data_IF_146244462270
#
_entry.id   IF_146244462270
#
_cell.length_a   1.000
_cell.length_b   1.000
_cell.length_c   1.000
_cell.angle_alpha   90.00
_cell.angle_beta   90.00
_cell.angle_gamma   90.00
#
_symmetry.space_group_name_H-M   'P 1'
#
loop_
_entity.id
_entity.type
_entity.pdbx_description
1 polymer ?
#
# COMPACT_ATOMS: atom_id res chain seq x y z
N UNK A 1 17.73 -17.45 11.56
CA UNK A 1 18.29 -16.31 10.87
C UNK A 1 17.59 -15.26 11.93
N UNK A 2 18.61 -14.16 12.23
CA UNK A 2 18.43 -12.93 12.98
C UNK A 2 18.01 -11.57 11.82
N UNK A 3 17.18 -10.84 12.68
CA UNK A 3 16.55 -9.62 11.86
C UNK A 3 17.96 -8.42 11.47
N UNK A 4 19.41 -8.81 12.29
CA UNK A 4 20.12 -8.24 12.00
C UNK A 4 20.90 -8.66 10.84
N UNK A 5 21.25 -9.94 11.09
CA UNK A 5 21.80 -10.77 9.65
C UNK A 5 20.90 -10.71 8.20
N UNK A 6 19.67 -10.17 8.54
CA UNK A 6 18.52 -9.81 7.15
C UNK A 6 18.80 -8.70 6.37
N UNK A 7 19.21 -7.97 7.53
CA UNK A 7 20.03 -6.04 7.49
C UNK A 7 20.87 -6.25 6.66
N UNK A 8 21.72 -6.72 7.52
CA UNK A 8 23.12 -7.09 6.40
C UNK A 8 23.55 -7.55 5.49
N UNK A 9 22.93 -8.54 5.11
CA UNK A 9 22.66 -8.94 3.65
C UNK A 9 21.78 -7.97 2.77
N UNK A 10 20.77 -7.61 3.01
CA UNK A 10 20.71 -6.64 2.20
C UNK A 10 21.17 -5.25 2.06
N UNK A 11 21.85 -5.01 3.17
CA UNK A 11 23.32 -4.08 2.55
C UNK A 11 24.41 -4.63 1.81
N UNK A 12 25.04 -5.79 2.20
CA UNK A 12 25.27 -6.78 0.63
C UNK A 12 24.78 -6.73 -0.86
N UNK A 13 23.36 -6.78 -0.91
CA UNK A 13 23.07 -6.79 -1.96
C UNK A 13 22.96 -5.47 -2.83
N UNK A 14 23.31 -4.53 -1.78
CA UNK A 14 23.05 -3.05 -2.60
C UNK A 14 24.34 -2.39 -2.43
N UNK A 15 25.35 -2.60 -1.84
CA UNK A 15 27.08 -2.07 -1.55
C UNK A 15 27.99 -3.20 -0.91
N UNK A 16 29.09 -2.89 -1.46
CA UNK A 16 30.39 -4.29 -1.97
C UNK A 16 31.02 -4.17 -0.30
N UNK A 17 30.19 -4.19 0.31
CA UNK A 17 30.44 -4.05 1.90
C UNK A 17 30.23 -3.66 3.05
N UNK A 18 29.61 -3.98 4.04
CA UNK A 18 29.40 -2.52 5.39
C UNK A 18 30.08 -1.55 5.31
N UNK A 19 31.83 -1.56 5.31
CA UNK A 19 32.58 -0.40 5.26
C UNK A 19 31.94 0.62 4.06
N UNK A 20 31.72 -0.13 2.96
CA UNK A 20 31.57 1.36 1.77
C UNK A 20 30.28 1.49 2.17
N UNK A 21 29.26 1.20 2.89
CA UNK A 21 27.82 1.37 3.27
C UNK A 21 27.99 2.55 4.20
N UNK A 22 28.86 2.06 5.20
CA UNK A 22 29.26 3.23 6.31
C UNK A 22 29.84 4.33 5.52
N UNK A 23 30.84 4.54 4.64
CA UNK A 23 31.71 5.30 3.98
C UNK A 23 30.80 5.98 3.12
N UNK A 24 29.61 5.55 2.36
CA UNK A 24 28.66 6.09 1.49
C UNK A 24 27.61 7.21 2.17
N UNK A 25 27.49 6.45 3.49
CA UNK A 25 26.37 7.58 4.01
C UNK A 25 26.62 8.16 5.89
N UNK A 26 28.43 8.05 5.37
CA UNK A 26 28.59 8.94 6.47
C UNK A 26 28.26 8.68 8.24
N UNK A 27 28.05 6.94 8.40
CA UNK A 27 28.06 6.60 9.48
C UNK A 27 29.43 5.80 9.98
N UNK A 28 30.03 6.19 11.53
CA UNK A 28 30.88 5.41 12.10
C UNK A 28 30.93 4.26 12.11
N UNK A 29 32.04 3.29 11.63
CA UNK A 29 31.81 2.05 11.10
C UNK A 29 31.94 1.37 12.66
N UNK A 30 31.83 1.81 14.09
CA UNK A 30 31.73 1.40 15.43
C UNK A 30 30.15 1.07 15.88
N UNK A 31 29.59 2.56 14.97
CA UNK A 31 28.04 2.58 15.19
C UNK A 31 26.97 1.55 14.38
N UNK A 32 27.75 1.07 13.40
CA UNK A 32 27.16 -0.27 12.48
C UNK A 32 27.35 -1.09 13.20
N UNK A 33 28.14 -1.48 13.80
CA UNK A 33 29.09 -2.46 14.06
C UNK A 33 28.33 -2.99 15.73
N UNK A 34 28.25 -2.09 16.38
CA UNK A 34 27.28 -2.06 17.61
C UNK A 34 25.80 -2.39 17.33
N UNK A 35 25.16 -1.92 16.04
CA UNK A 35 24.06 -2.57 16.04
C UNK A 35 24.08 -3.78 15.58
N UNK A 36 24.73 -4.16 14.92
CA UNK A 36 24.88 -5.43 14.52
C UNK A 36 25.31 -6.53 16.04
N UNK A 37 25.79 -6.29 16.57
CA UNK A 37 26.38 -6.79 17.92
C UNK A 37 25.23 -7.03 18.96
N UNK A 38 24.49 -6.01 19.15
CA UNK A 38 23.64 -5.67 20.34
C UNK A 38 22.41 -5.88 20.11
N UNK A 39 22.08 -5.84 18.25
CA UNK A 39 20.87 -6.24 17.97
C UNK A 39 19.65 -4.06 17.89
N UNK A 40 18.82 -4.25 16.78
CA UNK A 40 18.14 -2.94 16.50
C UNK A 40 18.00 -2.28 17.71
N UNK A 41 17.40 -3.44 18.32
CA UNK A 41 16.74 -2.59 19.62
C UNK A 41 17.45 -1.93 20.65
N UNK A 42 18.77 -2.26 20.55
CA UNK A 42 19.52 -1.75 21.49
C UNK A 42 20.17 -0.63 21.05
N UNK A 43 19.73 -0.11 20.20
CA UNK A 43 20.46 1.13 19.19
C UNK A 43 19.67 2.25 19.25
N UNK A 44 20.54 3.45 18.66
CA UNK A 44 19.47 4.55 18.96
C UNK A 44 18.56 4.78 17.87
N UNK A 45 17.16 4.57 18.11
CA UNK A 45 16.15 4.87 17.26
C UNK A 45 16.52 6.12 15.41
N UNK A 46 16.88 6.77 16.03
CA UNK A 46 17.81 7.81 15.17
C UNK A 46 18.49 7.30 14.45
N UNK A 47 19.23 6.43 14.36
CA UNK A 47 20.54 5.96 13.68
C UNK A 47 19.71 4.44 12.78
N UNK A 48 18.58 4.07 13.72
CA UNK A 48 17.99 3.02 12.47
C UNK A 48 17.46 3.55 11.72
N UNK A 49 16.54 4.66 11.74
CA UNK A 49 15.33 5.47 10.92
C UNK A 49 16.65 5.85 9.50
N UNK A 50 17.94 6.48 9.98
CA UNK A 50 18.82 6.69 8.87
C UNK A 50 18.87 5.49 8.19
N UNK A 51 19.31 4.61 8.65
CA UNK A 51 20.00 3.34 7.72
C UNK A 51 18.41 3.03 6.92
N UNK A 52 17.35 2.77 7.71
CA UNK A 52 16.37 2.15 6.46
C UNK A 52 16.00 3.04 5.92
N UNK A 53 16.10 4.61 5.74
CA UNK A 53 15.90 5.87 4.58
C UNK A 53 16.82 5.23 4.00
N UNK A 54 18.05 4.92 4.22
CA UNK A 54 18.79 4.59 2.75
C UNK A 54 18.68 3.32 2.16
N UNK A 55 18.16 2.70 2.77
CA UNK A 55 18.26 1.03 2.25
C UNK A 55 16.66 1.43 2.34
N UNK A 56 15.43 2.03 2.05
CA UNK A 56 14.43 2.39 2.10
C UNK A 56 13.45 1.00 2.09
N UNK A 57 14.00 1.36 3.74
CA UNK A 57 12.98 -0.13 3.97
C UNK A 57 12.28 0.76 5.50
N UNK A 58 10.55 -0.22 5.56
CA UNK A 58 10.28 0.46 6.66
C UNK A 58 10.30 0.31 8.08
N UNK A 59 10.37 1.28 8.64
CA UNK A 59 11.16 1.23 9.92
C UNK A 59 10.31 0.10 11.04
N UNK A 60 8.76 0.29 10.92
CA UNK A 60 8.05 -0.19 12.03
C UNK A 60 8.08 -1.31 11.45
N UNK A 61 7.94 -2.02 10.56
CA UNK A 61 8.33 -3.24 10.22
C UNK A 61 9.41 -3.78 11.08
N UNK A 62 10.60 -3.57 10.09
CA UNK A 62 12.45 -3.74 10.77
C UNK A 62 11.88 -3.97 12.01
N UNK A 63 11.40 -2.97 13.10
CA UNK A 63 11.10 -3.21 14.72
C UNK A 63 10.11 -4.12 14.97
N UNK A 64 9.39 -4.66 13.96
CA UNK A 64 8.00 -5.77 13.90
C UNK A 64 8.91 -7.31 13.79
N UNK A 65 10.18 -6.90 13.29
CA UNK A 65 11.23 -8.12 12.64
C UNK A 65 10.85 -8.83 11.17
N UNK A 66 10.66 -7.60 10.23
CA UNK A 66 10.27 -7.58 8.98
C UNK A 66 11.27 -6.88 7.72
N UNK A 67 11.82 -7.32 6.65
CA UNK A 67 12.43 -6.56 6.31
C UNK A 67 11.38 -6.28 4.94
N UNK A 68 10.82 -5.05 5.10
CA UNK A 68 9.44 -5.05 3.81
C UNK A 68 10.48 -3.50 3.54
N UNK A 69 10.76 -3.39 2.07
CA UNK A 69 10.80 -2.06 1.07
C UNK A 69 10.05 -1.25 1.13
N UNK A 70 10.55 -0.29 1.65
CA UNK A 70 9.42 1.09 1.86
C UNK A 70 8.67 1.49 0.17
N UNK A 71 7.80 0.34 -0.16
CA UNK A 71 7.10 1.13 -1.19
C UNK A 71 6.80 2.02 -1.85
N UNK A 72 7.20 2.97 -2.60
CA UNK A 72 6.94 4.01 -2.64
C UNK A 72 5.67 4.42 -3.04
N UNK A 73 4.96 3.88 -3.33
CA UNK A 73 3.12 3.69 -3.42
C UNK A 73 2.46 3.67 -2.33
N UNK A 74 3.20 3.59 -0.90
CA UNK A 74 2.43 3.67 0.36
C UNK A 74 2.61 5.13 1.04
N UNK A 75 3.40 6.60 0.42
CA UNK A 75 3.62 7.58 1.18
C UNK A 75 4.03 8.89 -0.44
N UNK A 76 3.82 8.73 -1.41
CA UNK A 76 3.57 9.86 -2.03
C UNK A 76 3.11 11.07 -1.14
N UNK A 77 4.08 11.78 -1.23
CA UNK A 77 3.34 13.62 -0.95
C UNK A 77 2.53 13.71 -1.74
N UNK A 78 1.30 14.20 -1.27
CA UNK A 78 0.26 14.07 -2.54
C UNK A 78 0.66 15.60 -2.96
N UNK A 79 0.47 15.47 -4.56
CA UNK A 79 0.93 16.37 -4.86
C UNK A 79 -0.17 17.36 -5.52
N UNK A 80 -0.04 18.53 -6.14
CA UNK A 80 -0.59 20.00 -6.24
C UNK A 80 -1.80 19.44 -6.97
N UNK A 81 -1.31 18.37 -7.99
CA UNK A 81 -2.34 17.84 -8.85
C UNK A 81 -3.34 17.02 -7.77
N UNK A 82 -2.59 16.05 -7.59
CA UNK A 82 -3.76 15.07 -6.52
C UNK A 82 -4.62 16.15 -5.56
N UNK A 83 -4.33 17.05 -4.90
CA UNK A 83 -5.00 17.80 -4.39
C UNK A 83 -6.37 18.51 -4.67
N UNK A 84 -6.38 18.77 -6.19
CA UNK A 84 -7.24 19.54 -6.56
C UNK A 84 -8.11 18.44 -7.09
N UNK A 85 -7.37 16.98 -7.59
CA UNK A 85 -8.53 16.13 -7.93
C UNK A 85 -9.19 15.39 -6.97
N UNK A 86 -8.75 14.97 -5.53
CA UNK A 86 -9.37 14.88 -4.82
C UNK A 86 -10.34 15.90 -4.27
N UNK A 87 -10.08 17.12 -3.77
CA UNK A 87 -11.10 18.53 -3.75
C UNK A 87 -12.09 18.56 -4.63
N UNK A 88 -12.20 18.33 -6.31
CA UNK A 88 -12.95 17.82 -7.67
C UNK A 88 -14.14 16.89 -7.17
N UNK A 89 -12.88 15.80 -6.33
CA UNK A 89 -13.85 14.90 -6.86
C UNK A 89 -14.80 14.74 -5.79
N UNK A 90 -14.63 15.29 -4.41
CA UNK A 90 -15.27 15.52 -3.14
C UNK A 90 -16.92 16.46 -3.46
N UNK A 91 -15.94 17.39 -4.24
CA UNK A 91 -17.34 18.75 -4.24
C UNK A 91 -18.39 18.19 -5.72
N UNK A 92 -17.94 17.19 -6.63
CA UNK A 92 -18.83 16.19 -7.14
C UNK A 92 -19.79 14.98 -7.21
N UNK A 93 -20.47 14.85 -5.80
CA UNK A 93 -20.70 13.53 -5.61
C UNK A 93 -21.47 12.94 -6.99
N UNK A 94 -21.86 13.54 -7.91
CA UNK A 94 -22.88 13.09 -9.25
C UNK A 94 -21.89 11.88 -9.90
N UNK A 95 -20.50 12.19 -10.27
CA UNK A 95 -19.50 12.29 -11.15
C UNK A 95 -18.66 10.82 -10.22
N UNK A 96 -18.69 10.85 -9.24
CA UNK A 96 -17.54 9.71 -8.65
C UNK A 96 -17.79 8.57 -8.81
N UNK A 97 -19.52 7.78 -9.21
CA UNK A 97 -19.31 6.83 -9.57
C UNK A 97 -19.15 6.67 -10.86
N UNK A 98 -18.63 7.47 -11.88
CA UNK A 98 -18.14 7.26 -12.57
C UNK A 98 -16.62 7.58 -12.88
N UNK A 99 -16.38 8.02 -11.91
CA UNK A 99 -14.57 7.91 -11.89
C UNK A 99 -14.34 6.24 -11.36
N UNK A 100 -15.00 6.34 -10.01
CA UNK A 100 -14.95 5.22 -9.68
C UNK A 100 -14.39 3.66 -10.59
N UNK A 101 -15.25 3.96 -11.36
CA UNK A 101 -15.18 3.19 -12.89
C UNK A 101 -14.21 3.11 -13.64
N UNK A 102 -14.15 3.92 -14.07
CA UNK A 102 -12.75 4.66 -14.74
C UNK A 102 -11.48 4.32 -14.28
N UNK A 103 -11.40 4.31 -12.58
CA UNK A 103 -10.78 4.11 -11.71
C UNK A 103 -10.34 2.88 -11.18
N UNK A 104 -11.42 2.04 -11.78
CA UNK A 104 -11.31 0.81 -11.23
C UNK A 104 -11.16 0.57 -9.67
N UNK A 105 -11.95 1.04 -8.79
CA UNK A 105 -12.08 1.75 -7.32
C UNK A 105 -12.83 0.68 -6.98
N UNK A 106 -13.00 -0.33 -6.35
CA UNK A 106 -13.87 -1.50 -6.23
C UNK A 106 -14.30 -0.88 -4.57
N UNK A 107 -14.84 -0.10 -4.76
CA UNK A 107 -15.62 0.46 -3.31
C UNK A 107 -15.93 -0.67 -2.33
N UNK A 108 -15.35 -1.45 -1.34
CA UNK A 108 -15.47 -2.63 -0.81
C UNK A 108 -16.51 -2.58 0.37
N UNK A 109 -17.40 -1.57 0.42
CA UNK A 109 -19.04 -1.94 0.81
C UNK A 109 -19.52 -3.35 -0.04
N UNK A 110 -19.71 -3.82 0.50
CA UNK A 110 -20.90 -4.75 0.77
C UNK A 110 -22.18 -4.42 0.01
N UNK A 111 -22.33 -4.34 -1.23
CA UNK A 111 -23.73 -4.18 -1.59
C UNK A 111 -24.19 -5.04 -1.27
N UNK A 112 -24.64 -5.75 -0.20
CA UNK A 112 -25.55 -6.58 -0.14
C UNK A 112 -27.29 -6.04 -0.39
N UNK A 113 -27.59 -5.24 -1.36
CA UNK A 113 -28.95 -5.23 -1.83
C UNK A 113 -28.78 -5.22 -3.14
N UNK A 114 -28.67 -6.13 -3.69
CA UNK A 114 -28.54 -6.92 -4.93
C UNK A 114 -29.88 -8.31 -4.66
N UNK A 115 -30.71 -7.54 -4.49
CA UNK A 115 -31.95 -8.46 -4.50
C UNK A 115 -33.39 -8.27 -4.92
N UNK A 116 -33.78 -6.90 -4.58
CA UNK A 116 -35.28 -6.65 -4.60
C UNK A 116 -35.76 -5.66 -6.11
N UNK A 117 -34.88 -5.21 -6.79
CA UNK A 117 -35.89 -4.90 -8.26
C UNK A 117 -35.58 -5.54 -9.63
N UNK A 118 -35.44 -6.80 -9.20
CA UNK A 118 -35.54 -8.03 -10.50
C UNK A 118 -36.81 -8.54 -10.28
N UNK A 119 -37.64 -8.14 -10.41
CA UNK A 119 -39.37 -8.87 -9.99
C UNK A 119 -39.99 -8.13 -10.93
N UNK A 120 -39.60 -7.21 -11.73
CA UNK A 120 -41.47 -6.53 -11.81
C UNK A 120 -41.15 -6.71 -13.60
N UNK A 121 -40.12 -7.81 -14.64
CA UNK A 121 -40.25 -8.24 -15.69
C UNK A 121 -40.97 -9.56 -16.08
N UNK A 122 -41.35 -10.22 -14.92
CA UNK A 122 -41.57 -11.73 -15.14
C UNK A 122 -43.17 -11.48 -16.02
N UNK A 123 -43.40 -10.48 -15.80
CA UNK A 123 -45.30 -10.30 -16.15
C UNK A 123 -45.40 -10.52 -17.46
N UNK A 124 -44.69 -9.96 -18.20
CA UNK A 124 -44.56 -9.98 -19.95
C UNK A 124 -44.94 -11.35 -20.70
N UNK A 125 -44.68 -12.21 -20.12
CA UNK A 125 -45.08 -13.48 -20.55
C UNK A 125 -46.66 -14.15 -20.72
N UNK A 126 -47.63 -13.58 -20.64
CA UNK A 126 -48.77 -14.15 -21.03
C UNK A 126 -49.80 -13.32 -21.79
N UNK A 127 -49.61 -13.28 -22.79
CA UNK A 127 -50.16 -12.99 -24.22
C UNK A 127 -50.57 -14.58 -24.94
N UNK A 128 -51.84 -14.95 -24.25
CA UNK A 128 -52.26 -16.08 -25.11
C UNK A 128 -53.65 -15.38 -25.76
N UNK A 129 -53.50 -14.91 -26.74
CA UNK A 129 -54.50 -14.06 -27.90
C UNK A 129 -55.93 -15.20 -27.64
N UNK A 130 -57.60 -14.79 -27.60
CA UNK A 130 -58.37 -15.71 -27.76
C UNK A 130 -58.62 -16.80 -28.72
N UNK A 131 -58.81 -17.77 -29.23
CA UNK A 131 -59.37 -18.99 -29.72
C UNK A 131 -61.03 -19.34 -29.71
N UNK A 132 -61.34 -18.44 -30.19
CA UNK A 132 -62.96 -19.14 -30.82
C UNK A 132 -63.08 -20.29 -30.72
N UNK A 133 -64.11 -20.85 -29.93
CA UNK A 133 -65.43 -22.22 -30.72
C UNK A 133 -66.43 -22.15 -29.28
N UNK A 134 -67.68 -22.39 -29.55
CA UNK A 134 -68.23 -23.15 -30.53
C UNK A 134 -69.60 -21.85 -29.94
#
# INVERSE_FOLDING_TARGET
MNIEEQLKEHILSQYKSIREFCMRNNFPYSTVDSIFKRGILGSSVSIIIKICDRLSIDVDELISGKIVEKSSVLNPEITEHEKRVISAYRNNPSMQGAIDKLLNIENGSNCEIASDMCGVLKQADNIRLPTKSK
#
